data_IF_554770117740
#
_entry.id   IF_554770117740
#
_cell.length_a   1.000
_cell.length_b   1.000
_cell.length_c   1.000
_cell.angle_alpha   90.00
_cell.angle_beta   90.00
_cell.angle_gamma   90.00
#
_symmetry.space_group_name_H-M   'P 1'
#
loop_
_entity.id
_entity.type
_entity.pdbx_description
1 polymer ?
#
# COMPACT_ATOMS: atom_id res chain seq x y z
N UNK A 1 22.62 -21.28 8.43
CA UNK A 1 23.26 -20.33 9.18
C UNK A 1 24.46 -20.52 9.27
N UNK A 2 25.24 -19.09 9.37
CA UNK A 2 26.77 -19.09 8.74
C UNK A 2 27.34 -18.46 10.04
N UNK A 3 28.52 -18.62 10.28
CA UNK A 3 29.34 -17.50 11.79
C UNK A 3 29.24 -16.66 11.04
N UNK A 4 30.12 -16.32 9.81
CA UNK A 4 30.22 -15.06 9.33
C UNK A 4 29.07 -13.88 8.56
N UNK A 5 29.73 -13.41 8.50
CA UNK A 5 28.47 -12.70 7.48
C UNK A 5 28.38 -13.06 6.22
N UNK A 6 30.23 -13.27 5.70
CA UNK A 6 30.42 -13.52 4.14
C UNK A 6 30.38 -14.77 3.91
N UNK A 7 30.48 -15.67 4.82
CA UNK A 7 29.76 -17.50 4.47
C UNK A 7 28.42 -17.02 4.45
N UNK A 8 27.33 -16.37 4.92
CA UNK A 8 26.17 -16.46 5.22
C UNK A 8 25.13 -15.83 3.40
N UNK A 9 26.43 -14.64 3.09
CA UNK A 9 26.20 -14.17 1.51
C UNK A 9 26.24 -14.85 0.98
N UNK A 10 27.78 -15.97 0.64
CA UNK A 10 27.66 -16.78 -0.38
C UNK A 10 26.82 -17.61 -0.32
N UNK A 11 26.44 -18.35 0.69
CA UNK A 11 25.20 -19.13 0.81
C UNK A 11 23.92 -19.03 0.76
N UNK A 12 23.47 -17.77 0.68
CA UNK A 12 21.76 -17.06 0.24
C UNK A 12 22.06 -16.97 -1.27
N UNK A 13 22.74 -15.86 -1.72
CA UNK A 13 23.10 -15.46 -2.97
C UNK A 13 23.08 -17.38 -4.28
N UNK A 14 23.70 -18.00 -3.26
CA UNK A 14 23.76 -19.29 -4.45
C UNK A 14 22.84 -20.23 -3.94
N UNK A 15 21.81 -19.55 -3.05
CA UNK A 15 20.31 -20.55 -3.48
C UNK A 15 19.47 -20.55 -3.99
N UNK A 16 19.01 -21.56 -5.20
CA UNK A 16 18.25 -21.55 -6.36
C UNK A 16 16.58 -21.51 -5.59
N UNK A 17 16.31 -21.02 -5.98
CA UNK A 17 14.95 -20.77 -5.61
C UNK A 17 13.67 -20.78 -6.86
N UNK A 18 12.65 -22.07 -7.01
CA UNK A 18 11.57 -21.76 -8.37
C UNK A 18 10.79 -21.20 -7.66
N UNK A 19 9.58 -20.37 -8.37
CA UNK A 19 8.14 -20.05 -8.26
C UNK A 19 7.65 -20.02 -9.06
N UNK A 20 6.07 -20.78 -8.63
CA UNK A 20 5.11 -21.01 -9.75
C UNK A 20 4.44 -19.31 -10.07
N UNK A 21 4.06 -18.95 -10.51
CA UNK A 21 3.44 -17.43 -11.13
C UNK A 21 2.43 -17.79 -11.82
N UNK A 22 2.25 -19.03 -12.41
CA UNK A 22 0.82 -19.20 -13.73
C UNK A 22 -0.53 -18.99 -13.15
N UNK A 23 -0.89 -18.99 -12.09
CA UNK A 23 -2.26 -19.13 -11.80
C UNK A 23 -2.50 -17.75 -10.61
N UNK A 24 -1.56 -16.34 -10.59
CA UNK A 24 -1.63 -15.49 -9.80
C UNK A 24 -1.94 -14.36 -10.85
N UNK A 25 -2.49 -13.53 -9.91
CA UNK A 25 -2.92 -12.57 -10.27
C UNK A 25 -2.20 -11.40 -10.25
N UNK A 26 -1.51 -10.75 -11.35
CA UNK A 26 -0.74 -9.76 -11.40
C UNK A 26 -0.38 -8.78 -10.07
N UNK A 27 1.34 -8.73 -9.53
CA UNK A 27 1.48 -8.04 -8.36
C UNK A 27 0.72 -6.32 -8.76
N UNK A 28 0.47 -5.93 -7.23
CA UNK A 28 -0.39 -4.97 -7.10
C UNK A 28 1.45 -3.73 -6.67
N UNK A 29 1.52 -2.94 -7.92
CA UNK A 29 2.75 -2.11 -7.45
C UNK A 29 2.42 -0.60 -7.42
N UNK A 30 1.18 -0.06 -7.43
CA UNK A 30 0.67 1.10 -7.14
C UNK A 30 -0.16 1.49 -6.12
N UNK A 31 -1.05 2.78 -5.66
CA UNK A 31 -1.63 2.59 -4.63
C UNK A 31 -3.31 2.62 -5.50
N UNK A 32 -2.95 3.44 -6.78
CA UNK A 32 -4.31 3.58 -7.17
C UNK A 32 -4.64 2.01 -7.84
N UNK A 33 -3.91 1.17 -8.13
CA UNK A 33 -4.05 -0.51 -8.48
C UNK A 33 -4.82 -0.94 -7.37
N UNK A 34 -4.34 -1.14 -6.35
CA UNK A 34 -4.67 -1.00 -4.88
C UNK A 34 -6.18 -0.54 -4.78
N UNK A 35 -6.40 0.66 -4.64
CA UNK A 35 -8.01 1.03 -4.75
C UNK A 35 -8.68 0.47 -5.79
N UNK A 36 -8.06 0.19 -7.06
CA UNK A 36 -9.22 -0.68 -8.18
C UNK A 36 -9.32 -1.40 -7.85
N UNK A 37 -8.59 -2.32 -6.79
CA UNK A 37 -8.79 -4.20 -6.97
C UNK A 37 -9.71 -4.00 -5.50
N UNK A 38 -9.63 -2.85 -4.87
CA UNK A 38 -10.45 -3.33 -3.09
C UNK A 38 -8.62 -4.00 -2.56
N UNK A 39 -8.42 -3.84 -2.67
CA UNK A 39 -6.85 -4.49 -1.99
C UNK A 39 -6.51 -3.72 -0.84
N UNK A 40 -6.96 -3.64 0.64
CA UNK A 40 -6.88 -2.62 1.46
C UNK A 40 -6.87 -3.72 2.97
N UNK A 41 -6.01 -3.33 3.88
CA UNK A 41 -6.07 -3.93 5.28
C UNK A 41 -7.46 -3.07 6.00
N UNK A 42 -8.11 -3.98 6.50
CA UNK A 42 -9.05 -3.33 7.19
C UNK A 42 -8.66 -2.16 8.77
N UNK A 43 -8.29 -0.98 8.75
CA UNK A 43 -8.01 -0.25 9.52
C UNK A 43 -8.71 -0.74 10.70
N UNK A 44 -8.02 -0.81 12.19
CA UNK A 44 -8.32 -1.10 13.70
C UNK A 44 -9.43 0.52 13.73
N UNK A 45 -10.53 0.36 14.21
CA UNK A 45 -11.67 1.39 14.17
C UNK A 45 -11.37 2.68 14.94
N UNK A 46 -10.22 2.72 15.77
CA UNK A 46 -9.27 3.75 16.29
C UNK A 46 -8.90 4.77 15.13
N UNK A 47 -8.46 4.09 14.30
CA UNK A 47 -7.64 4.96 12.60
C UNK A 47 -8.80 5.62 11.96
N UNK A 48 -10.24 5.61 12.08
CA UNK A 48 -10.84 5.65 11.19
C UNK A 48 -11.26 7.26 11.82
N UNK A 49 -11.18 8.51 11.53
CA UNK A 49 -11.38 9.63 12.25
C UNK A 49 -13.06 9.82 12.33
N UNK A 50 -13.32 10.74 13.29
CA UNK A 50 -15.23 11.13 13.69
C UNK A 50 -15.07 12.03 12.75
N UNK A 51 -16.38 11.75 11.60
CA UNK A 51 -17.48 12.60 10.98
C UNK A 51 -17.48 14.14 11.65
N UNK A 52 -16.71 15.41 12.01
CA UNK A 52 -16.97 16.30 12.91
C UNK A 52 -17.77 17.66 11.65
N UNK A 53 -18.96 18.16 11.42
CA UNK A 53 -19.14 19.36 10.79
C UNK A 53 -20.19 18.29 9.34
N UNK A 54 -20.45 19.36 8.46
CA UNK A 54 -21.22 19.25 7.24
C UNK A 54 -19.82 19.87 6.20
N UNK A 55 -19.11 19.12 5.74
CA UNK A 55 -17.74 19.40 4.82
C UNK A 55 -18.32 19.62 3.28
N UNK A 56 -19.75 19.15 2.78
CA UNK A 56 -19.86 19.92 1.56
C UNK A 56 -20.79 21.71 2.16
N UNK A 57 -21.05 21.49 2.92
CA UNK A 57 -21.64 22.98 2.92
C UNK A 57 -20.52 23.88 3.35
N UNK A 58 -19.27 23.46 4.24
CA UNK A 58 -18.58 24.32 4.21
C UNK A 58 -17.35 24.61 3.16
N UNK A 59 -17.52 23.36 1.91
CA UNK A 59 -16.93 23.62 1.17
C UNK A 59 -17.31 24.96 -0.30
N UNK A 60 -18.95 24.81 -0.01
CA UNK A 60 -19.83 25.28 -1.09
C UNK A 60 -19.94 26.51 -0.73
N UNK A 61 -19.26 27.04 0.97
CA UNK A 61 -19.56 29.28 1.25
C UNK A 61 -18.15 29.02 1.41
N UNK A 62 -16.76 28.33 0.84
CA UNK A 62 -15.57 28.51 1.14
C UNK A 62 -15.09 29.67 -0.03
N UNK A 63 -14.30 30.56 0.31
CA UNK A 63 -14.32 31.87 -0.62
C UNK A 63 -13.33 31.05 -1.97
N UNK A 64 -12.01 30.46 -1.64
CA UNK A 64 -11.33 29.33 -2.49
C UNK A 64 -11.60 28.36 -2.06
N UNK A 65 -11.56 27.12 -3.51
CA UNK A 65 -11.44 26.25 -3.44
C UNK A 65 -9.76 25.45 -4.22
N UNK A 66 -9.49 24.66 -3.60
CA UNK A 66 -8.25 24.33 -4.42
C UNK A 66 -9.10 22.67 -4.54
N UNK A 67 -8.96 22.46 -6.08
CA UNK A 67 -9.06 20.84 -6.28
C UNK A 67 -8.59 20.12 -6.61
N UNK A 68 -6.98 20.81 -6.52
CA UNK A 68 -5.89 19.71 -7.23
C UNK A 68 -4.66 19.57 -6.11
N UNK A 69 -4.68 18.55 -6.13
CA UNK A 69 -3.13 18.27 -5.85
C UNK A 69 -2.88 17.48 -6.98
N UNK A 70 -2.32 17.73 -8.36
CA UNK A 70 -1.63 17.32 -9.07
C UNK A 70 -0.02 17.45 -9.11
#
# INVERSE_FOLDING_TARGET
>A
VADRQKDACIAAENAMVCYDTENLEPPILSVEEAISRSSFFQPPAFFSPEHIGDFSKGMSEADHKIHSAE
#
